data_IF_069292174981
#
_entry.id   IF_069292174981
#
_cell.length_a   1.000
_cell.length_b   1.000
_cell.length_c   1.000
_cell.angle_alpha   90.00
_cell.angle_beta   90.00
_cell.angle_gamma   90.00
#
_symmetry.space_group_name_H-M   'P 1'
#
loop_
_entity.id
_entity.type
_entity.pdbx_description
1 polymer ?
#
# COMPACT_ATOMS: atom_id res chain seq x y z
N UNK A 1 13.72 9.86 -8.76
CA UNK A 1 13.17 9.19 -7.96
C UNK A 1 11.72 9.37 -7.55
N UNK A 2 10.74 8.52 -7.80
CA UNK A 2 9.30 8.73 -6.91
C UNK A 2 8.75 8.84 -5.74
N UNK A 3 7.96 10.22 -5.45
CA UNK A 3 7.77 10.48 -4.18
C UNK A 3 6.13 9.94 -3.54
N UNK A 4 5.57 9.47 -4.19
CA UNK A 4 4.31 9.37 -3.73
C UNK A 4 3.97 8.03 -3.18
N UNK A 5 2.83 7.49 -3.44
CA UNK A 5 2.54 6.02 -2.43
C UNK A 5 3.23 5.15 -3.29
N UNK A 6 4.00 3.79 -3.06
CA UNK A 6 4.10 2.74 -3.78
C UNK A 6 3.60 1.60 -3.75
N UNK A 7 3.16 1.73 -2.97
CA UNK A 7 1.79 0.07 -3.29
C UNK A 7 2.81 -1.56 -2.77
N UNK A 8 3.72 -0.93 -2.00
CA UNK A 8 4.82 -1.98 -1.49
C UNK A 8 6.26 -2.15 -2.61
N UNK A 9 6.24 -1.36 -3.96
CA UNK A 9 7.33 -1.95 -4.64
C UNK A 9 8.39 -1.16 -3.93
N UNK A 10 9.42 -1.57 -4.74
CA UNK A 10 11.11 -1.43 -3.97
C UNK A 10 11.77 -0.70 -5.05
N UNK A 11 12.47 0.20 -4.43
CA UNK A 11 12.84 1.85 -5.36
C UNK A 11 14.47 1.12 -5.87
N UNK A 12 14.96 -0.24 -5.50
CA UNK A 12 16.16 -1.01 -5.74
C UNK A 12 16.18 -1.74 -7.46
N UNK A 13 14.91 -1.86 -8.07
CA UNK A 13 14.65 -1.98 -9.17
C UNK A 13 14.20 -3.75 -9.04
N UNK A 14 13.79 -4.23 -7.80
CA UNK A 14 13.71 -5.67 -7.33
C UNK A 14 12.37 -6.30 -7.79
N UNK A 15 11.64 -4.52 -8.30
CA UNK A 15 10.23 -5.08 -8.11
C UNK A 15 9.62 -4.85 -9.79
N UNK A 16 10.85 -4.03 -10.30
CA UNK A 16 10.54 -3.38 -11.60
C UNK A 16 11.43 -2.04 -11.22
N UNK A 17 11.68 -1.57 -12.62
CA UNK A 17 12.43 -0.11 -12.89
C UNK A 17 10.74 0.79 -12.96
N UNK A 18 9.54 0.97 -13.00
CA UNK A 18 8.22 1.75 -13.61
C UNK A 18 7.32 0.86 -13.79
N UNK A 19 5.90 1.43 -12.88
CA UNK A 19 4.83 1.31 -12.66
C UNK A 19 3.91 2.51 -12.97
N UNK A 20 2.66 2.23 -13.96
CA UNK A 20 2.02 3.58 -13.76
C UNK A 20 0.93 4.18 -12.05
N UNK A 21 1.04 5.21 -12.14
CA UNK A 21 0.50 5.93 -11.00
C UNK A 21 -0.14 6.68 -11.57
N UNK A 22 -1.67 6.83 -10.58
CA UNK A 22 -2.39 7.89 -10.78
C UNK A 22 -2.66 8.75 -8.86
N UNK A 23 -2.73 9.70 -9.18
CA UNK A 23 -3.04 10.78 -8.34
C UNK A 23 -3.90 11.72 -8.56
N UNK A 24 -4.25 12.48 -7.49
CA UNK A 24 -5.30 13.37 -7.65
C UNK A 24 -5.09 14.05 -5.60
N UNK A 25 -5.91 15.49 -5.60
CA UNK A 25 -5.44 15.60 -4.57
C UNK A 25 -6.11 14.80 -3.10
N UNK A 26 -6.99 14.02 -3.84
CA UNK A 26 -7.55 12.99 -2.74
C UNK A 26 -7.58 11.50 -1.92
N UNK A 27 -6.72 11.50 -3.88
CA UNK A 27 -6.58 9.92 -3.72
C UNK A 27 -5.06 9.31 -4.41
N UNK A 28 -4.43 8.39 -4.26
CA UNK A 28 -3.31 8.06 -5.00
C UNK A 28 -3.76 6.72 -5.19
N UNK A 29 -2.87 5.78 -6.11
CA UNK A 29 -3.18 4.60 -6.91
C UNK A 29 -2.21 4.30 -7.96
N UNK A 30 -1.42 3.36 -7.75
CA UNK A 30 -0.12 2.36 -7.97
C UNK A 30 -0.51 1.28 -8.54
N UNK A 31 0.00 0.78 -10.24
CA UNK A 31 -0.77 -0.40 -10.56
C UNK A 31 0.70 -1.35 -10.70
N UNK A 32 0.19 -2.39 -9.89
CA UNK A 32 0.86 -3.89 -10.09
C UNK A 32 0.63 -4.27 -11.89
N UNK A 33 2.09 -3.76 -12.63
CA UNK A 33 1.88 -4.22 -14.09
C UNK A 33 2.80 -5.65 -13.97
N UNK A 34 2.15 -6.90 -14.46
CA UNK A 34 2.83 -7.84 -14.51
C UNK A 34 4.25 -7.87 -16.00
N UNK A 35 3.81 -7.18 -16.81
CA UNK A 35 4.68 -7.18 -17.83
C UNK A 35 6.13 -6.04 -17.26
N UNK A 36 5.99 -5.35 -16.43
CA UNK A 36 6.75 -4.71 -15.82
C UNK A 36 7.35 -4.78 -14.57
N UNK A 37 7.12 -6.57 -13.69
CA UNK A 37 7.48 -6.97 -13.16
C UNK A 37 9.06 -7.94 -13.35
N UNK A 38 10.12 -8.05 -12.91
CA UNK A 38 11.14 -9.14 -13.30
C UNK A 38 10.71 -10.37 -13.11
N UNK A 39 10.80 -11.53 -13.93
CA UNK A 39 10.41 -12.83 -13.84
C UNK A 39 11.39 -13.64 -14.82
N UNK A 40 13.10 -13.41 -14.33
CA UNK A 40 13.88 -14.08 -14.87
C UNK A 40 14.82 -15.26 -13.78
N UNK A 41 14.29 -15.65 -12.76
CA UNK A 41 14.41 -16.57 -11.76
C UNK A 41 13.41 -16.53 -10.97
N UNK A 42 13.05 -17.96 -9.78
CA UNK A 42 12.17 -17.86 -8.65
C UNK A 42 11.79 -16.84 -8.08
N UNK A 43 12.96 -16.33 -7.26
CA UNK A 43 12.80 -15.41 -6.27
C UNK A 43 12.01 -14.13 -6.80
N UNK A 44 12.56 -13.17 -8.29
CA UNK A 44 11.82 -12.52 -8.83
C UNK A 44 10.19 -12.98 -9.32
N UNK A 45 10.32 -13.88 -9.71
CA UNK A 45 9.13 -14.34 -9.65
C UNK A 45 7.94 -14.57 -8.23
N UNK A 46 8.01 -14.80 -7.56
CA UNK A 46 8.01 -14.90 -6.32
C UNK A 46 7.44 -13.82 -5.83
N UNK A 47 8.36 -12.33 -6.10
CA UNK A 47 8.01 -11.38 -5.71
C UNK A 47 6.85 -10.71 -6.35
N UNK A 48 6.95 -11.13 -7.84
CA UNK A 48 5.93 -10.77 -8.84
C UNK A 48 4.42 -11.53 -8.21
N UNK A 49 4.48 -12.88 -8.00
CA UNK A 49 3.03 -13.40 -7.59
C UNK A 49 2.56 -12.76 -6.41
N UNK A 50 3.71 -12.59 -5.29
CA UNK A 50 3.13 -11.57 -3.84
C UNK A 50 2.59 -10.58 -4.35
N UNK A 51 3.37 -9.82 -5.17
CA UNK A 51 2.28 -8.52 -5.58
C UNK A 51 1.45 -8.59 -6.22
N UNK A 52 1.32 -9.44 -7.37
CA UNK A 52 -0.37 -9.39 -8.26
C UNK A 52 -1.25 -10.29 -7.76
N UNK A 53 -1.02 -11.25 -6.53
CA UNK A 53 -1.45 -12.03 -5.66
C UNK A 53 -2.48 -11.67 -4.57
N UNK A 54 -1.74 -10.20 -4.22
CA UNK A 54 -2.43 -9.99 -2.79
C UNK A 54 -2.88 -8.53 -3.01
N UNK A 55 -3.51 -8.14 -4.59
CA UNK A 55 -4.41 -7.24 -4.29
C UNK A 55 -5.86 -7.69 -5.13
N UNK A 56 -6.52 -6.76 -4.30
CA UNK A 56 -7.94 -7.08 -3.98
C UNK A 56 -8.78 -6.67 -5.22
N UNK A 57 -8.42 -5.65 -6.21
CA UNK A 57 -8.38 -5.15 -7.47
C UNK A 57 -7.76 -6.29 -8.50
N UNK A 58 -8.26 -7.32 -9.55
CA UNK A 58 -6.85 -7.44 -10.55
C UNK A 58 -7.76 -7.01 -12.30
N UNK A 59 -7.58 -6.24 -12.87
CA UNK A 59 -7.33 -6.09 -13.99
C UNK A 59 -6.78 -6.58 -15.22
N UNK A 60 -7.39 -7.59 -15.99
CA UNK A 60 -6.87 -8.20 -17.17
C UNK A 60 -7.01 -7.59 -18.48
N UNK A 61 -5.75 -7.85 -19.18
CA UNK A 61 -6.13 -7.82 -20.38
C UNK A 61 -5.61 -9.01 -21.15
N UNK A 62 -6.70 -9.41 -21.77
CA UNK A 62 -6.94 -10.58 -22.39
C UNK A 62 -7.28 -10.73 -23.88
N UNK A 63 -6.45 -10.81 -24.74
CA UNK A 63 -6.50 -11.14 -26.21
C UNK A 63 -7.04 -13.08 -26.78
N UNK A 64 -7.02 -13.67 -25.86
CA UNK A 64 -7.93 -14.76 -25.75
C UNK A 64 -9.07 -14.65 -26.38
N UNK A 65 -9.92 -15.57 -27.43
CA UNK A 65 -11.16 -15.50 -27.33
C UNK A 65 -12.15 -16.36 -26.60
N UNK A 66 -11.60 -17.04 -25.34
CA UNK A 66 -11.88 -17.70 -24.84
C UNK A 66 -12.11 -16.67 -22.80
N UNK A 67 -13.25 -16.94 -22.12
CA UNK A 67 -13.41 -16.67 -21.09
C UNK A 67 -11.87 -16.71 -19.87
N UNK A 68 -11.70 -15.84 -19.32
CA UNK A 68 -10.62 -15.91 -18.38
C UNK A 68 -10.80 -16.22 -16.82
N UNK A 69 -10.25 -17.52 -16.90
CA UNK A 69 -10.46 -18.04 -15.17
C UNK A 69 -9.96 -17.37 -14.47
N UNK A 70 -10.97 -16.84 -13.46
CA UNK A 70 -10.31 -16.52 -12.16
C UNK A 70 -9.31 -17.61 -11.40
N UNK A 71 -9.28 -19.08 -11.71
CA UNK A 71 -8.22 -19.81 -11.04
C UNK A 71 -6.67 -19.73 -11.75
N UNK A 72 -6.33 -18.96 -12.47
CA UNK A 72 -5.29 -18.63 -13.20
C UNK A 72 -3.93 -17.98 -12.15
N UNK A 73 -4.02 -17.05 -11.59
CA UNK A 73 -3.32 -16.77 -10.65
C UNK A 73 -4.01 -17.41 -9.37
N UNK A 74 -3.65 -18.20 -8.61
CA UNK A 74 -3.77 -18.63 -7.55
C UNK A 74 -3.70 -17.89 -6.25
N UNK A 75 -5.30 -17.22 -5.75
CA UNK A 75 -5.48 -15.88 -4.91
C UNK A 75 -6.70 -16.45 -4.41
N UNK A 76 -6.97 -16.15 -2.91
CA UNK A 76 -7.78 -15.46 -2.08
C UNK A 76 -8.31 -14.25 -2.07
N UNK A 77 -7.22 -13.48 -2.32
CA UNK A 77 -6.87 -11.52 -2.45
C UNK A 77 -7.85 -10.99 -3.62
N UNK A 78 -8.02 -11.90 -4.64
CA UNK A 78 -8.73 -10.82 -6.10
C UNK A 78 -9.90 -11.33 -5.76
N UNK A 79 -10.93 -10.33 -5.43
CA UNK A 79 -12.27 -9.99 -4.54
C UNK A 79 -13.06 -9.38 -5.77
N UNK A 80 -12.81 -8.53 -6.76
CA UNK A 80 -12.94 -8.33 -7.88
C UNK A 80 -11.53 -8.61 -9.22
N UNK A 81 -12.29 -8.84 -10.03
CA UNK A 81 -11.85 -9.17 -11.60
C UNK A 81 -12.38 -8.63 -12.60
N UNK A 82 -11.56 -7.45 -13.43
CA UNK A 82 -12.15 -6.57 -14.10
C UNK A 82 -11.03 -7.45 -15.53
N UNK A 83 -12.03 -7.98 -16.35
CA UNK A 83 -11.49 -8.73 -18.11
C UNK A 83 -11.77 -7.65 -18.89
N UNK A 84 -10.81 -7.32 -19.61
CA UNK A 84 -11.02 -6.44 -21.17
C UNK A 84 -10.47 -7.63 -22.09
N UNK A 85 -11.50 -7.54 -23.24
CA UNK A 85 -11.32 -8.02 -24.35
C UNK A 85 -11.27 -6.96 -25.09
N UNK A 86 -10.19 -6.66 -26.15
CA UNK A 86 -9.94 -6.08 -27.11
C UNK A 86 -10.60 -6.88 -28.21
N UNK A 87 -11.88 -5.78 -29.24
CA UNK A 87 -12.62 -6.35 -30.13
C UNK A 87 -11.87 -5.46 -31.65
N UNK A 88 -11.97 -6.06 -33.02
CA UNK A 88 -11.53 -5.52 -33.87
C UNK A 88 -12.15 -4.20 -34.45
N UNK A 89 -13.31 -3.77 -33.76
CA UNK A 89 -13.48 -2.50 -34.15
C UNK A 89 -13.14 -1.50 -33.20
N UNK A 90 -11.95 -1.56 -32.57
CA UNK A 90 -11.68 -0.42 -31.70
C UNK A 90 -12.64 -0.48 -30.22
N UNK A 91 -13.13 -1.10 -30.24
CA UNK A 91 -14.33 -1.87 -28.97
C UNK A 91 -14.01 -1.92 -27.88
N UNK A 92 -13.98 -2.48 -26.50
CA UNK A 92 -13.48 -3.17 -25.95
C UNK A 92 -14.60 -4.05 -24.67
N UNK A 93 -14.90 -5.46 -25.35
CA UNK A 93 -15.80 -5.80 -24.17
C UNK A 93 -14.81 -6.06 -22.78
N UNK A 94 -15.92 -5.74 -21.52
CA UNK A 94 -15.77 -5.42 -20.17
C UNK A 94 -15.63 -7.06 -19.80
N UNK A 95 -15.40 -7.47 -19.13
CA UNK A 95 -16.16 -9.02 -18.29
C UNK A 95 -16.04 -8.00 -16.62
N UNK A 96 -16.88 -8.91 -15.76
CA UNK A 96 -16.41 -8.26 -14.50
C UNK A 96 -16.75 -9.34 -13.41
N UNK A 97 -16.34 -9.88 -12.81
CA UNK A 97 -16.43 -10.88 -11.56
C UNK A 97 -16.14 -10.73 -10.02
N UNK A 98 -17.00 -10.39 -9.29
CA UNK A 98 -16.71 -10.64 -8.24
C UNK A 98 -17.11 -11.39 -7.43
N UNK A 99 -16.65 -11.13 -5.73
CA UNK A 99 -17.39 -11.71 -4.56
C UNK A 99 -18.34 -11.70 -4.39
N UNK A 100 -19.11 -11.94 -3.50
CA UNK A 100 -20.68 -11.70 -2.93
C UNK A 100 -20.72 -10.76 -2.28
N UNK A 101 -19.73 -10.64 -1.13
CA UNK A 101 -19.53 -10.05 -0.15
C UNK A 101 -19.39 -8.57 -0.69
N UNK A 102 -18.88 -7.80 -2.09
CA UNK A 102 -18.52 -7.14 -2.71
C UNK A 102 -19.56 -5.90 -2.92
N UNK A 103 -19.63 -5.04 -2.57
CA UNK A 103 -20.89 -3.90 -2.50
C UNK A 103 -21.32 -3.76 -4.23
N UNK A 104 -21.95 -3.04 -4.85
CA UNK A 104 -21.87 -2.68 -6.13
C UNK A 104 -20.62 -1.52 -6.05
N UNK A 105 -20.11 -1.18 -7.05
CA UNK A 105 -19.52 -0.38 -7.91
C UNK A 105 -19.29 0.14 -9.28
N UNK A 106 -18.87 1.04 -9.66
CA UNK A 106 -18.98 1.36 -11.14
C UNK A 106 -17.58 2.55 -11.49
N UNK A 107 -17.81 2.80 -12.68
CA UNK A 107 -19.07 3.13 -13.30
C UNK A 107 -19.22 2.02 -14.61
N UNK A 108 -18.07 1.07 -14.80
CA UNK A 108 -18.40 -0.13 -15.76
C UNK A 108 -19.53 -1.10 -14.95
N UNK A 109 -19.90 -1.72 -15.45
CA UNK A 109 -20.64 -3.18 -15.35
C UNK A 109 -20.35 -4.28 -15.59
N UNK A 110 -20.68 -5.27 -15.65
CA UNK A 110 -20.41 -6.61 -16.34
C UNK A 110 -20.88 -6.97 -17.93
N UNK A 111 -20.87 -6.83 -18.88
CA UNK A 111 -20.37 -6.81 -20.07
C UNK A 111 -21.06 -5.62 -20.96
N UNK A 112 -20.51 -4.34 -20.30
CA UNK A 112 -20.14 -3.23 -20.77
C UNK A 112 -19.35 -3.49 -21.88
N UNK A 113 -19.44 -2.22 -23.28
CA UNK A 113 -19.19 -2.10 -24.64
C UNK A 113 -18.21 -1.06 -24.21
N UNK A 114 -16.97 -0.80 -24.85
CA UNK A 114 -16.06 0.74 -24.30
C UNK A 114 -15.30 0.97 -25.70
N UNK A 115 -15.56 2.28 -25.83
CA UNK A 115 -14.54 3.01 -26.41
C UNK A 115 -13.34 2.66 -26.06
N UNK A 116 -12.00 2.90 -27.47
CA UNK A 116 -10.55 2.69 -26.68
C UNK A 116 -10.38 3.62 -26.08
N UNK A 117 -10.68 5.18 -26.42
CA UNK A 117 -10.58 6.39 -25.81
C UNK A 117 -10.98 6.57 -24.77
N UNK A 118 -12.38 6.33 -23.99
CA UNK A 118 -12.76 5.90 -22.91
C UNK A 118 -12.00 5.05 -21.65
N UNK A 119 -11.61 3.73 -22.61
CA UNK A 119 -11.36 2.76 -21.77
C UNK A 119 -10.27 2.96 -20.12
N UNK A 120 -9.23 3.78 -20.25
CA UNK A 120 -8.39 3.52 -19.33
C UNK A 120 -8.84 4.75 -17.89
N UNK A 121 -9.45 5.68 -18.60
CA UNK A 121 -10.40 6.23 -17.57
C UNK A 121 -11.69 5.73 -16.70
N UNK A 122 -12.29 5.17 -17.55
CA UNK A 122 -13.55 4.30 -16.76
C UNK A 122 -12.95 2.77 -16.04
N UNK A 123 -12.07 2.38 -16.38
CA UNK A 123 -11.29 1.03 -15.81
C UNK A 123 -10.96 1.93 -14.55
N UNK A 124 -10.38 2.29 -14.59
CA UNK A 124 -9.34 3.28 -13.24
C UNK A 124 -10.47 3.86 -12.41
N UNK A 125 -11.36 4.36 -12.94
CA UNK A 125 -12.64 4.89 -12.35
C UNK A 125 -12.90 3.71 -11.47
N UNK A 126 -13.87 2.31 -11.68
CA UNK A 126 -14.08 1.25 -11.38
C UNK A 126 -13.51 0.71 -10.66
N UNK A 127 -12.12 0.00 -10.84
CA UNK A 127 -10.87 -0.44 -10.00
C UNK A 127 -10.79 0.39 -8.63
N UNK A 128 -10.56 1.65 -8.80
CA UNK A 128 -10.52 2.64 -7.61
C UNK A 128 -11.94 2.69 -6.78
N UNK A 129 -13.10 2.61 -7.40
CA UNK A 129 -14.68 2.75 -6.91
C UNK A 129 -14.54 0.73 -6.24
N UNK A 130 -14.56 -0.08 -7.22
CA UNK A 130 -14.61 -1.35 -6.42
C UNK A 130 -13.84 -1.59 -5.06
N UNK A 131 -12.29 -1.18 -4.92
CA UNK A 131 -11.39 -1.35 -3.83
C UNK A 131 -11.73 -0.48 -2.96
N UNK A 132 -12.37 0.44 -2.81
CA UNK A 132 -13.08 1.48 -1.72
C UNK A 132 -14.99 0.68 -1.16
N UNK A 133 -15.62 0.07 -2.31
CA UNK A 133 -16.59 -0.34 -1.96
C UNK A 133 -16.08 -1.91 -1.21
N UNK A 134 -14.91 -2.46 -1.80
CA UNK A 134 -14.23 -3.70 -0.62
C UNK A 134 -13.76 -3.11 0.88
N UNK A 135 -13.03 -2.11 0.56
CA UNK A 135 -12.58 -1.60 2.05
C UNK A 135 -13.88 -0.88 3.01
N UNK A 136 -14.74 -0.97 2.36
CA UNK A 136 -15.84 -0.17 3.34
C UNK A 136 -16.58 -1.58 4.22
N UNK A 137 -16.54 -2.71 3.73
CA UNK A 137 -17.00 -4.26 3.99
C UNK A 137 -15.71 -4.79 5.30
N UNK A 138 -14.93 -4.30 5.42
CA UNK A 138 -13.66 -4.75 6.28
C UNK A 138 -14.19 -3.76 8.05
N UNK A 139 -14.13 -4.94 8.60
CA UNK A 139 -14.47 -4.44 10.30
C UNK A 139 -13.57 -3.39 10.54
N UNK A 140 -13.86 -2.42 11.14
CA UNK A 140 -13.25 -1.02 11.67
C UNK A 140 -12.92 -0.55 10.92
N UNK A 141 -12.81 -0.51 9.42
CA UNK A 141 -12.53 0.59 8.54
C UNK A 141 -13.41 1.62 8.48
N UNK A 142 -12.03 2.95 8.69
CA UNK A 142 -12.91 4.10 8.75
C UNK A 142 -12.03 5.02 7.76
N UNK A 143 -13.24 6.05 7.25
CA UNK A 143 -12.55 7.07 5.90
C UNK A 143 -11.34 7.77 6.50
N UNK A 144 -10.71 8.09 5.68
CA UNK A 144 -9.41 8.37 6.09
C UNK A 144 -9.81 10.22 6.44
N UNK A 145 -10.92 10.55 6.23
CA UNK A 145 -11.77 12.17 7.07
C UNK A 145 -11.67 11.71 8.76
N UNK A 146 -11.87 10.33 9.23
CA UNK A 146 -12.64 9.83 10.51
C UNK A 146 -11.16 9.46 11.26
N UNK A 147 -10.44 8.98 10.36
CA UNK A 147 -9.22 8.91 10.90
C UNK A 147 -8.87 10.35 10.91
N UNK A 148 -8.55 11.34 10.07
CA UNK A 148 -7.86 12.41 10.29
C UNK A 148 -8.15 13.13 11.64
N UNK A 149 -9.69 13.07 11.82
CA UNK A 149 -10.69 13.64 12.44
C UNK A 149 -10.30 13.68 13.97
N UNK A 150 -10.00 11.76 14.59
CA UNK A 150 -9.48 11.31 15.63
C UNK A 150 -7.95 11.69 16.20
N UNK A 151 -6.99 11.64 14.81
CA UNK A 151 -5.66 11.84 15.27
C UNK A 151 -5.86 13.48 15.57
N UNK A 152 -6.35 14.19 15.04
CA UNK A 152 -6.27 15.76 15.45
C UNK A 152 -6.87 15.83 16.57
N UNK A 153 -8.45 15.19 17.45
CA UNK A 153 -8.75 15.26 18.74
C UNK A 153 -7.63 14.69 19.61
N UNK A 154 -6.76 13.47 18.97
CA UNK A 154 -5.99 12.85 19.92
C UNK A 154 -4.59 14.13 20.63
N UNK A 155 -4.35 14.59 19.25
CA UNK A 155 -3.12 15.89 19.21
C UNK A 155 -3.83 16.42 19.95
N UNK A 156 -4.68 17.52 20.00
CA UNK A 156 -5.46 18.15 20.75
C UNK A 156 -5.86 17.75 22.51
N UNK A 157 -6.05 16.80 22.41
CA UNK A 157 -6.25 16.30 23.80
C UNK A 157 -4.82 16.27 24.77
N UNK A 158 -3.90 15.81 24.03
CA UNK A 158 -2.41 15.12 24.43
C UNK A 158 -1.58 16.38 24.44
N UNK A 159 -1.59 17.87 23.98
CA UNK A 159 -0.76 18.76 23.63
C UNK A 159 -1.18 20.33 23.88
N UNK A 160 -3.04 20.19 24.37
CA UNK A 160 -3.36 21.70 24.39
C UNK A 160 -2.99 21.47 26.13
N UNK A 161 -2.24 22.90 25.99
CA UNK A 161 -2.44 23.33 27.51
C UNK A 161 -3.27 24.37 28.09
N UNK A 162 -3.93 24.13 29.17
CA UNK A 162 -5.07 25.23 29.79
C UNK A 162 -4.19 26.47 29.92
N UNK A 163 -4.33 27.27 29.26
CA UNK A 163 -3.69 28.45 29.52
C UNK A 163 -4.48 29.92 28.93
N UNK A 164 -4.84 31.25 29.61
CA UNK A 164 -4.80 32.00 28.97
C UNK A 164 -4.44 32.73 27.64
N UNK A 165 -5.40 33.40 26.85
CA UNK A 165 -4.85 34.29 25.62
C UNK A 165 -3.20 35.23 26.28
N UNK A 166 -3.61 36.19 27.06
CA UNK A 166 -2.50 36.43 27.66
C UNK A 166 -1.17 35.75 28.03
N UNK A 167 -1.27 34.70 28.84
CA UNK A 167 -0.17 34.04 29.24
C UNK A 167 0.72 33.36 27.61
N UNK A 168 -0.44 33.16 26.56
CA UNK A 168 0.11 32.55 25.52
C UNK A 168 0.94 34.10 24.56
N UNK A 169 0.31 34.97 24.77
CA UNK A 169 0.71 35.78 24.08
C UNK A 169 2.01 36.33 24.56
N UNK A 170 2.04 36.16 26.23
CA UNK A 170 3.85 36.62 26.75
C UNK A 170 3.85 35.64 26.20
N UNK A 171 4.03 33.98 26.42
CA UNK A 171 5.17 33.58 25.52
C UNK A 171 5.59 33.11 24.86
N UNK A 172 4.60 34.22 24.08
CA UNK A 172 5.09 34.19 22.29
C UNK A 172 6.45 35.50 22.01
N UNK A 173 5.80 36.35 22.79
CA UNK A 173 6.65 37.24 22.66
C UNK A 173 7.57 37.97 23.39
N UNK A 174 7.69 37.16 24.75
CA UNK A 174 8.89 37.28 25.62
C UNK A 174 8.90 35.09 26.27
N UNK A 175 9.38 34.72 25.38
CA UNK A 175 9.77 33.27 25.63
C UNK A 175 10.72 33.15 26.90
N UNK A 176 10.05 32.58 27.94
CA UNK A 176 11.14 32.24 28.83
C UNK A 176 11.51 30.93 28.93
N UNK A 177 12.89 30.65 28.33
CA UNK A 177 13.32 29.61 28.37
C UNK A 177 13.37 28.88 29.83
N UNK A 178 13.64 27.51 30.09
CA UNK A 178 13.71 27.18 31.50
C UNK A 178 15.36 27.45 31.86
N UNK A 179 14.85 27.67 33.44
CA UNK A 179 16.65 27.65 33.80
C UNK A 179 17.22 26.38 33.37
N UNK A 180 16.77 25.55 33.36
CA UNK A 180 17.65 24.16 33.06
C UNK A 180 18.90 24.19 31.76
N UNK A 181 18.41 24.59 30.46
CA UNK A 181 18.98 24.91 29.68
C UNK A 181 20.09 26.33 30.02
N UNK A 182 20.66 26.78 30.76
CA UNK A 182 21.32 27.73 31.85
C UNK A 182 22.32 27.02 32.11
N UNK A 183 22.85 26.24 31.65
CA UNK A 183 23.64 25.08 32.83
C UNK A 183 25.04 26.13 31.94
N UNK A 184 25.72 26.87 31.91
CA UNK A 184 26.89 27.49 31.80
C UNK A 184 26.94 28.30 30.65
N UNK A 185 27.30 29.62 30.68
CA UNK A 185 28.49 29.88 29.91
C UNK A 185 27.83 31.63 29.17
N UNK A 186 28.21 32.61 29.72
CA UNK A 186 28.06 33.55 28.60
C UNK A 186 27.14 34.62 28.08
N UNK A 187 26.22 35.30 29.06
CA UNK A 187 26.29 36.65 28.84
C UNK A 187 26.16 37.82 29.87
N UNK A 188 27.32 37.88 29.91
CA UNK A 188 27.56 39.49 31.26
C UNK A 188 26.61 40.24 30.30
N UNK A 189 25.52 41.26 31.05
CA UNK A 189 25.01 42.15 30.62
C UNK A 189 26.28 43.37 31.11
N UNK A 190 27.27 43.59 30.30
CA UNK A 190 27.59 44.70 30.73
C UNK A 190 27.30 46.47 30.55
N UNK A 191 26.99 47.37 31.41
CA UNK A 191 26.60 48.51 31.15
C UNK A 191 27.67 49.09 30.62
N UNK A 192 27.15 50.31 29.33
CA UNK A 192 28.29 51.05 28.68
C UNK A 192 29.20 51.92 29.28
N UNK A 193 30.09 51.55 29.22
CA UNK A 193 31.50 53.04 28.80
C UNK A 193 32.70 52.76 28.00
N UNK A 194 32.58 54.02 27.44
CA UNK A 194 33.79 54.25 26.28
C UNK A 194 34.98 53.65 27.15
N UNK A 195 35.49 52.80 26.22
CA UNK A 195 36.80 54.14 24.88
C UNK A 195 37.69 53.09 24.32
N UNK A 196 38.15 53.51 23.19
CA UNK A 196 39.30 53.40 22.16
C UNK A 196 39.75 51.82 22.11
N UNK A 197 40.13 52.02 20.58
CA UNK A 197 41.40 51.40 19.76
C UNK A 197 41.60 50.23 19.19
N UNK A 198 41.22 50.17 17.58
CA UNK A 198 42.10 49.51 16.86
C UNK A 198 42.71 47.73 16.37
N UNK A 199 42.08 47.50 15.61
CA UNK A 199 43.11 46.60 14.60
C UNK A 199 43.25 45.37 15.42
N UNK A 200 43.42 44.05 14.36
CA UNK A 200 42.88 43.39 13.26
C UNK A 200 43.79 41.91 13.55
N UNK A 201 43.19 41.36 12.76
CA UNK A 201 43.78 39.51 11.59
C UNK A 201 44.63 38.66 12.63
N UNK A 202 44.36 37.32 12.26
CA UNK A 202 43.97 36.52 11.37
C UNK A 202 44.13 35.02 11.28
N UNK A 203 43.86 34.11 10.66
CA UNK A 203 44.38 32.97 10.16
C UNK A 203 45.10 31.67 10.81
N UNK A 204 43.86 31.00 11.01
CA UNK A 204 44.49 29.29 10.60
C UNK A 204 45.36 28.25 11.58
N UNK A 205 45.32 27.50 11.73
CA UNK A 205 46.07 25.92 11.46
C UNK A 205 45.35 24.45 11.33
N UNK A 206 45.34 23.59 10.49
CA UNK A 206 44.93 22.42 10.98
C UNK A 206 45.90 21.10 11.49
N UNK A 207 45.35 20.12 11.77
CA UNK A 207 46.05 18.92 11.95
C UNK A 207 45.94 17.89 13.11
N UNK A 208 45.82 16.86 12.96
CA UNK A 208 45.45 15.37 12.12
C UNK A 208 45.27 14.36 13.33
N UNK A 209 44.94 13.03 12.37
CA UNK A 209 44.85 11.42 13.06
C UNK A 209 45.05 11.12 14.65
N UNK A 210 44.12 10.18 14.46
CA UNK A 210 43.99 8.38 14.06
C UNK A 210 43.11 7.60 15.07
N UNK A 211 43.01 6.62 13.92
CA UNK A 211 42.64 5.30 14.77
C UNK A 211 41.72 4.41 15.77
N UNK A 212 40.78 3.49 15.35
CA UNK A 212 40.57 2.09 15.89
C UNK A 212 40.74 2.06 17.58
N UNK A 213 39.97 1.15 18.06
CA UNK A 213 39.47 0.05 18.34
C UNK A 213 37.96 -0.69 18.87
N UNK A 214 37.96 -1.46 17.94
CA UNK A 214 36.66 -2.80 18.77
C UNK A 214 36.96 -3.20 20.67
N UNK A 215 35.65 -3.61 21.13
CA UNK A 215 35.68 -3.96 22.24
C UNK A 215 34.41 -4.76 22.35
N UNK A 216 34.60 -6.14 22.44
CA UNK A 216 33.36 -7.08 22.54
C UNK A 216 33.12 -7.29 24.48
N UNK A 217 31.81 -7.26 24.76
CA UNK A 217 31.61 -7.48 26.28
C UNK A 217 30.14 -8.14 26.47
N UNK A 218 29.91 -9.38 26.31
CA UNK A 218 28.91 -10.12 26.98
C UNK A 218 28.85 -9.60 28.96
N UNK A 219 27.72 -10.02 29.05
CA UNK A 219 26.92 -10.00 30.63
C UNK A 219 25.63 -10.27 30.43
N UNK A 220 25.05 -11.01 31.14
CA UNK A 220 23.71 -11.41 31.54
C UNK A 220 23.13 -10.89 32.92
N UNK A 221 21.72 -11.43 32.40
CA UNK A 221 20.93 -11.14 33.84
C UNK A 221 20.14 -10.03 34.58
N UNK A 222 18.90 -9.12 34.72
CA UNK A 222 17.85 -9.58 35.36
C UNK A 222 16.55 -8.83 35.42
N UNK A 223 15.79 -9.21 35.36
CA UNK A 223 14.35 -8.77 36.34
C UNK A 223 13.30 -7.85 35.88
N UNK A 224 12.32 -7.92 36.04
CA UNK A 224 11.06 -7.18 36.09
C UNK A 224 10.34 -6.59 35.13
N UNK A 225 9.08 -6.93 34.55
CA UNK A 225 8.15 -6.35 33.56
C UNK A 225 7.32 -5.08 33.91
N UNK A 226 6.80 -4.73 32.55
CA UNK A 226 5.19 -4.06 32.54
C UNK A 226 4.74 -4.05 31.28
N UNK A 227 3.77 -4.65 30.53
CA UNK A 227 3.31 -5.21 29.83
C UNK A 227 2.73 -3.21 28.67
N UNK A 228 3.31 -3.41 27.72
CA UNK A 228 2.82 -2.45 26.98
C UNK A 228 2.62 -2.71 25.02
N UNK A 229 1.75 -3.36 24.65
CA UNK A 229 1.60 -4.04 23.63
C UNK A 229 1.38 -3.24 22.00
N UNK A 230 2.70 -3.59 20.97
CA UNK A 230 2.96 -3.19 20.01
C UNK A 230 2.49 -4.45 19.22
N UNK A 231 1.80 -4.16 17.71
CA UNK A 231 1.56 -5.22 17.45
C UNK A 231 2.73 -6.23 16.00
N UNK A 232 3.20 -7.16 16.58
CA UNK A 232 4.01 -7.83 15.99
C UNK A 232 3.88 -8.13 14.52
N UNK A 233 4.67 -8.13 13.75
CA UNK A 233 4.81 -8.99 12.09
C UNK A 233 3.98 -10.22 12.43
N UNK A 234 3.10 -10.49 11.47
CA UNK A 234 2.50 -12.22 11.35
C UNK A 234 3.57 -13.23 10.74
N UNK A 235 3.98 -14.18 11.11
CA UNK A 235 4.61 -14.98 10.84
C UNK A 235 3.63 -15.87 9.85
N UNK A 236 4.43 -16.37 8.29
CA UNK A 236 3.98 -17.04 7.70
C UNK A 236 3.85 -18.39 7.90
N UNK A 237 2.53 -18.61 7.78
CA UNK A 237 1.66 -20.21 8.18
C UNK A 237 2.40 -21.14 6.67
N UNK A 238 3.30 -22.14 6.61
CA UNK A 238 3.80 -23.09 5.73
C UNK A 238 2.54 -23.67 5.62
N UNK A 239 2.09 -23.47 3.84
CA UNK A 239 1.04 -24.51 3.44
C UNK A 239 1.41 -26.29 3.45
N UNK A 240 1.04 -26.88 3.64
CA UNK A 240 1.37 -28.35 2.88
C UNK A 240 0.47 -28.76 2.01
N UNK A 241 0.98 -29.49 1.02
CA UNK A 241 0.25 -30.30 -0.43
C UNK A 241 -0.31 -31.12 -0.18
N UNK A 242 -1.54 -31.62 -0.07
CA UNK A 242 -1.98 -32.95 -0.04
C UNK A 242 -2.69 -32.93 -1.37
N UNK A 243 -1.42 -33.85 -1.90
CA UNK A 243 -2.30 -34.72 -3.27
C UNK A 243 -3.52 -35.67 -2.88
N UNK A 244 -4.67 -35.33 -3.64
CA UNK A 244 -5.88 -36.22 -3.92
C UNK A 244 -6.18 -36.79 -4.99
N UNK A 245 -5.59 -37.92 -4.99
CA UNK A 245 -5.78 -39.15 -6.39
C UNK A 245 -7.36 -38.82 -6.39
N UNK A 246 -8.00 -38.78 -7.60
CA UNK A 246 -9.69 -39.23 -7.49
C UNK A 246 -9.89 -40.18 -8.81
N UNK A 247 -10.00 -41.23 -8.14
CA UNK A 247 -10.37 -42.59 -8.70
C UNK A 247 -11.50 -42.08 -9.53
N UNK A 248 -11.58 -42.47 -11.18
CA UNK A 248 -13.16 -42.22 -12.63
C UNK A 248 -13.98 -43.63 -12.05
N UNK A 249 -14.83 -43.70 -11.31
CA UNK A 249 -15.90 -44.23 -11.91
C UNK A 249 -17.03 -44.09 -12.82
N UNK A 250 -16.46 -45.08 -14.24
CA UNK A 250 -17.06 -44.83 -15.56
C UNK A 250 -18.60 -45.19 -15.33
N UNK A 251 -19.87 -44.14 -15.24
CA UNK A 251 -21.31 -44.62 -15.86
C UNK A 251 -21.87 -44.76 -17.05
N UNK A 252 -22.07 -46.11 -17.28
CA UNK A 252 -22.65 -46.00 -18.92
C UNK A 252 -24.36 -45.56 -19.24
N UNK A 253 -24.54 -44.36 -19.97
CA UNK A 253 -25.76 -44.32 -19.50
C UNK A 253 -26.55 -44.95 -21.16
N UNK A 254 -27.24 -45.70 -20.89
CA UNK A 254 -28.09 -46.30 -22.17
C UNK A 254 -29.44 -44.90 -22.85
N UNK A 255 -29.13 -44.99 -24.31
CA UNK A 255 -29.59 -44.23 -24.97
C UNK A 255 -30.95 -45.06 -25.55
N UNK A 256 -32.34 -44.78 -24.59
CA UNK A 256 -33.57 -45.50 -25.61
C UNK A 256 -34.06 -44.57 -26.98
N UNK A 257 -34.18 -45.86 -27.83
CA UNK A 257 -34.33 -45.58 -29.34
C UNK A 257 -35.81 -45.29 -29.18
N UNK A 258 -36.21 -44.76 -29.56
CA UNK A 258 -38.00 -44.34 -30.04
C UNK A 258 -37.98 -44.80 -31.41
N UNK A 259 -38.47 -45.70 -32.24
CA UNK A 259 -39.02 -46.45 -33.01
C UNK A 259 -40.97 -46.17 -33.06
N UNK A 260 -41.20 -45.72 -33.45
CA UNK A 260 -42.73 -45.49 -34.14
C UNK A 260 -43.05 -46.59 -35.29
N UNK A 261 -43.95 -47.41 -34.96
CA UNK A 261 -44.11 -47.95 -35.78
C UNK A 261 -45.09 -47.06 -37.15
N UNK A 262 -45.40 -47.72 -37.99
CA UNK A 262 -45.96 -47.44 -39.14
C UNK A 262 -46.68 -48.44 -39.64
N UNK A 263 -47.55 -49.48 -39.73
CA UNK A 263 -48.18 -50.48 -40.53
C UNK A 263 -50.11 -50.18 -40.66
N UNK A 264 -50.44 -50.23 -42.46
CA UNK A 264 -52.00 -50.08 -42.25
C UNK A 264 -52.71 -48.75 -43.05
N UNK A 265 -52.91 -48.31 -44.00
CA UNK A 265 -53.57 -49.02 -44.85
C UNK A 265 -53.16 -48.33 -45.91
#
# INVERSE_FOLDING_TARGET
THTGFLGGLHRNGSTGETAPYYATSLAEAVFHVSTRMPSHNEQSLLLKTRHLGNDEVHIVWSEHTRDYRRGIIPTEFCDVLIVIYPLTNKLHRIQISTKPDVPFFGPLFDGAMVGHRELPQLVRATAINASRAKRSRLPLYQNFYEERARALHAIIEQHSEATTFESFISAVYSPVFPAAARGSGLFHSESASSNAGAQRLGASSQHHHSHHHHHSGSNTTTGGGVEGGAPSPRTAKKMSFKTTTTTTTRRTSHQQQQQHHHSST
#
